data_IF_405028124808
#
_entry.id   IF_405028124808
#
_cell.length_a   1.000
_cell.length_b   1.000
_cell.length_c   1.000
_cell.angle_alpha   90.00
_cell.angle_beta   90.00
_cell.angle_gamma   90.00
#
_symmetry.space_group_name_H-M   'P 1'
#
loop_
_entity.id
_entity.type
_entity.pdbx_description
1 polymer ?
#
# COMPACT_ATOMS: atom_id res chain seq x y z
N UNK A 1 11.33 17.17 -1.62
CA UNK A 1 11.20 16.13 -0.55
C UNK A 1 11.71 14.83 -0.75
N UNK A 2 12.34 14.31 -0.35
CA UNK A 2 13.13 12.90 -0.43
C UNK A 2 12.72 11.95 0.59
N UNK A 3 13.01 10.73 -0.17
CA UNK A 3 12.75 9.55 0.80
C UNK A 3 12.72 9.12 1.86
N UNK A 4 13.66 9.93 2.71
CA UNK A 4 14.29 10.07 3.92
C UNK A 4 13.20 10.91 4.98
N UNK A 5 12.88 12.28 4.26
CA UNK A 5 12.33 13.00 5.40
C UNK A 5 10.65 12.37 5.30
N UNK A 6 10.05 11.71 4.01
CA UNK A 6 8.65 11.01 4.59
C UNK A 6 8.28 9.86 5.69
N UNK A 7 9.96 8.92 5.70
CA UNK A 7 10.19 7.91 6.35
C UNK A 7 10.09 8.61 8.13
N UNK A 8 10.72 10.17 7.71
CA UNK A 8 11.08 10.61 9.58
C UNK A 8 9.99 10.81 10.42
N UNK A 9 8.89 11.96 9.26
CA UNK A 9 7.70 12.37 9.79
C UNK A 9 6.56 11.10 10.11
N UNK A 10 6.36 10.86 9.09
CA UNK A 10 5.79 8.97 9.48
C UNK A 10 6.58 8.19 10.17
N UNK A 11 6.53 8.04 11.42
CA UNK A 11 6.92 7.12 11.70
C UNK A 11 5.78 5.71 11.90
N UNK A 12 5.89 4.86 11.16
CA UNK A 12 4.50 3.75 11.03
C UNK A 12 5.22 2.81 12.66
N UNK A 13 4.40 2.64 13.72
CA UNK A 13 4.54 1.55 14.24
C UNK A 13 4.22 0.46 13.08
N UNK A 14 5.09 -0.46 12.38
CA UNK A 14 4.81 -1.19 11.59
C UNK A 14 3.98 -2.58 12.51
N UNK A 15 2.63 -2.43 12.55
CA UNK A 15 2.25 -3.66 13.13
C UNK A 15 1.90 -4.86 12.09
N UNK A 16 2.87 -5.28 11.70
CA UNK A 16 2.58 -7.02 10.71
C UNK A 16 1.75 -7.56 11.39
N UNK A 17 0.42 -8.01 10.55
CA UNK A 17 -0.51 -9.24 10.82
C UNK A 17 0.03 -10.03 9.69
N UNK A 18 -0.18 -11.69 9.95
CA UNK A 18 0.44 -12.39 9.99
C UNK A 18 0.47 -12.77 8.41
N UNK A 19 0.37 -11.86 7.46
CA UNK A 19 0.23 -11.66 5.75
C UNK A 19 1.25 -10.56 5.29
N UNK A 20 1.94 -10.00 5.76
CA UNK A 20 2.96 -8.95 5.26
C UNK A 20 2.30 -7.58 5.25
N UNK A 21 1.16 -7.29 5.14
CA UNK A 21 0.98 -5.95 4.75
C UNK A 21 0.81 -4.93 5.59
N UNK A 22 2.01 -3.56 5.58
CA UNK A 22 2.29 -2.92 6.43
C UNK A 22 0.52 -1.35 6.44
N UNK A 23 0.37 -1.19 7.37
CA UNK A 23 -0.74 -0.40 8.03
C UNK A 23 -0.05 1.01 8.92
N UNK A 24 -0.95 1.74 8.60
CA UNK A 24 -1.48 3.04 9.66
C UNK A 24 -2.66 3.46 10.33
N UNK A 25 -2.56 3.86 10.90
CA UNK A 25 -3.55 4.31 11.89
C UNK A 25 -3.38 5.90 11.91
N UNK A 26 -4.58 6.50 11.47
CA UNK A 26 -5.02 7.95 11.68
C UNK A 26 -6.41 8.44 11.77
N UNK A 27 -6.57 8.96 13.13
CA UNK A 27 -7.60 9.44 13.24
C UNK A 27 -8.18 8.17 13.92
N UNK A 28 -7.82 7.40 14.97
CA UNK A 28 -8.59 6.19 15.40
C UNK A 28 -8.87 4.89 14.15
N UNK A 29 -8.93 5.81 13.05
CA UNK A 29 -8.95 4.35 12.07
C UNK A 29 -8.23 3.81 11.62
N UNK A 30 -8.13 2.73 10.69
CA UNK A 30 -6.58 1.83 10.48
C UNK A 30 -6.91 1.93 8.79
N UNK A 31 -5.49 2.13 8.27
CA UNK A 31 -5.79 1.77 6.84
C UNK A 31 -4.31 1.69 6.46
N UNK A 32 -4.72 0.43 5.19
CA UNK A 32 -3.43 -0.16 4.38
C UNK A 32 -2.35 0.96 3.41
N UNK A 33 -1.41 0.66 3.78
CA UNK A 33 -0.34 1.74 2.98
C UNK A 33 -0.56 1.60 1.67
N UNK A 34 -0.42 0.34 1.09
CA UNK A 34 -0.57 0.22 -0.67
C UNK A 34 -1.83 0.72 -1.28
N UNK A 35 -3.27 0.68 -0.77
CA UNK A 35 -3.68 1.37 -0.43
C UNK A 35 -3.97 2.93 -0.99
N UNK A 36 -3.24 3.53 0.00
CA UNK A 36 -3.11 4.85 0.22
C UNK A 36 -1.93 5.49 -0.69
N UNK A 37 -0.92 4.72 -1.07
CA UNK A 37 -0.10 4.98 -2.26
C UNK A 37 -0.66 4.58 -3.52
N UNK A 38 -1.62 3.70 -3.82
CA UNK A 38 -1.87 3.45 -4.85
C UNK A 38 -2.76 4.56 -5.32
N UNK A 39 -4.02 5.05 -5.06
CA UNK A 39 -4.88 6.22 -4.84
C UNK A 39 -4.44 7.58 -4.71
N UNK A 40 -3.39 7.62 -4.41
CA UNK A 40 -2.10 8.82 -4.66
C UNK A 40 -1.74 8.90 -5.83
N UNK A 41 -0.95 8.04 -6.03
CA UNK A 41 -0.02 7.82 -7.11
C UNK A 41 -0.20 6.47 -8.84
N UNK A 42 -1.08 5.83 -8.57
CA UNK A 42 -1.45 5.38 -9.49
C UNK A 42 -2.36 5.09 -9.74
N UNK A 43 -2.98 5.80 -11.20
CA UNK A 43 -3.92 5.97 -12.21
C UNK A 43 -4.64 4.60 -12.18
N UNK A 44 -5.53 5.03 -11.77
CA UNK A 44 -7.07 4.64 -11.76
C UNK A 44 -8.65 4.23 -12.80
N UNK A 45 -8.20 4.78 -14.22
CA UNK A 45 -8.93 4.90 -15.05
C UNK A 45 -10.28 4.48 -14.85
N UNK A 46 -10.17 2.80 -14.68
CA UNK A 46 -11.19 1.89 -14.75
C UNK A 46 -12.14 1.70 -13.72
N UNK A 47 -11.70 2.53 -12.67
CA UNK A 47 -12.04 2.42 -11.20
C UNK A 47 -12.16 1.00 -10.53
N UNK A 48 -10.88 0.00 -10.69
CA UNK A 48 -11.16 -1.04 -10.33
C UNK A 48 -10.71 -1.51 -8.92
N UNK A 49 -11.47 -2.01 -7.81
CA UNK A 49 -11.49 -2.01 -6.70
C UNK A 49 -10.28 -2.40 -5.98
N UNK A 50 -9.28 -3.22 -5.96
CA UNK A 50 -8.38 -4.22 -5.37
C UNK A 50 -7.13 -3.67 -6.09
N UNK A 51 -5.89 -3.67 -5.33
CA UNK A 51 -4.75 -3.12 -5.56
C UNK A 51 -4.08 -4.45 -5.32
N UNK A 52 -2.85 -4.87 -5.86
CA UNK A 52 -1.60 -5.78 -5.94
C UNK A 52 -0.57 -5.99 -5.64
N UNK A 53 0.23 -6.95 -5.37
CA UNK A 53 1.94 -5.99 -5.65
C UNK A 53 2.52 -6.96 -6.66
N UNK A 54 2.90 -6.36 -7.51
CA UNK A 54 3.45 -7.07 -8.89
C UNK A 54 4.89 -8.18 -8.67
N UNK A 55 5.75 -7.85 -7.40
CA UNK A 55 6.60 -8.78 -7.18
C UNK A 55 5.88 -9.99 -5.87
N UNK A 56 5.10 -9.84 -5.75
CA UNK A 56 4.35 -10.63 -4.75
C UNK A 56 4.63 -10.67 -3.44
N UNK A 57 5.53 -9.35 -2.64
CA UNK A 57 5.87 -8.91 -1.72
C UNK A 57 5.07 -7.72 -1.57
N UNK A 58 4.43 -8.11 -0.18
CA UNK A 58 3.33 -6.89 0.28
C UNK A 58 3.81 -6.24 1.23
N UNK A 59 5.42 -5.96 1.41
CA UNK A 59 5.56 -5.38 2.25
C UNK A 59 6.39 -3.98 1.25
N UNK A 60 6.27 -4.07 0.02
CA UNK A 60 7.01 -3.37 -0.97
C UNK A 60 6.48 -2.31 -1.72
N UNK A 61 5.70 -1.35 -0.99
CA UNK A 61 4.64 -0.23 -1.00
C UNK A 61 5.05 0.58 -2.10
N UNK A 62 5.88 0.75 -2.75
CA UNK A 62 6.54 1.40 -3.74
C UNK A 62 5.40 1.49 -4.93
N UNK A 63 5.13 2.68 -5.40
CA UNK A 63 3.65 3.24 -6.11
C UNK A 63 4.24 2.57 -7.69
N UNK A 64 5.33 2.15 -8.33
CA UNK A 64 5.53 1.37 -9.63
C UNK A 64 5.19 0.04 -9.14
N UNK A 65 5.20 -0.88 -8.27
CA UNK A 65 5.29 -1.87 -7.90
C UNK A 65 3.58 -2.64 -7.59
N UNK A 66 2.86 -1.45 -7.34
CA UNK A 66 1.44 -2.36 -6.98
C UNK A 66 0.40 -1.40 -8.49
N UNK A 67 0.08 -2.19 -8.64
CA UNK A 67 -1.20 -2.15 -10.02
C UNK A 67 -2.37 -2.54 -9.50
N UNK A 68 -3.50 -1.93 -10.13
CA UNK A 68 -5.06 -2.01 -9.65
C UNK A 68 -5.73 -3.29 -10.73
N UNK A 69 -6.53 -3.92 -9.89
CA UNK A 69 -7.24 -5.22 -10.28
C UNK A 69 -8.55 -5.13 -10.05
N UNK A 70 -9.31 -6.42 -11.27
CA UNK A 70 -11.03 -6.43 -10.58
C UNK A 70 -10.71 -7.54 -9.91
N UNK A 71 -9.99 -8.47 -9.62
CA UNK A 71 -10.41 -9.46 -8.72
C UNK A 71 -8.93 -9.00 -7.86
N UNK A 72 -9.15 -9.97 -6.59
CA UNK A 72 -8.33 -9.95 -5.60
C UNK A 72 -7.94 -11.30 -5.62
N UNK A 73 -6.76 -11.42 -6.93
CA UNK A 73 -5.82 -12.67 -6.97
C UNK A 73 -5.04 -12.80 -5.40
N UNK A 74 -5.03 -13.46 -4.92
CA UNK A 74 -3.98 -14.28 -4.26
C UNK A 74 -2.80 -14.30 -4.74
N UNK A 75 -1.65 -13.17 -5.21
CA UNK A 75 -0.79 -13.63 -5.25
C UNK A 75 0.10 -14.37 -4.28
N UNK A 76 0.64 -16.27 -4.53
CA UNK A 76 0.68 -16.87 -3.58
C UNK A 76 2.48 -16.85 -3.63
#
# INVERSE_FOLDING_TARGET
MDDAEFFRIFRPMASFNGKGYRRVRIQGQTFKIHRLVATSFVPNPDNLPYVLHKDGDFTNNNYYNLVWSRTQSNQK
#
